data_IF_186792371640
#
_entry.id   IF_186792371640
#
_cell.length_a   1.000
_cell.length_b   1.000
_cell.length_c   1.000
_cell.angle_alpha   90.00
_cell.angle_beta   90.00
_cell.angle_gamma   90.00
#
_symmetry.space_group_name_H-M   'P 1'
#
loop_
_entity.id
_entity.type
_entity.pdbx_description
1 polymer ?
#
# COMPACT_ATOMS: atom_id res chain seq x y z
N UNK A 1 2.48 2.00 -1.29
CA UNK A 1 2.42 0.49 -1.55
C UNK A 1 3.11 0.29 -2.55
N UNK A 2 4.32 -0.14 -3.26
CA UNK A 2 5.43 -0.48 -4.29
C UNK A 2 5.26 -1.62 -5.04
N UNK A 3 4.86 -1.43 -6.26
CA UNK A 3 5.15 -2.19 -7.03
C UNK A 3 5.98 -2.35 -8.51
N UNK A 4 6.45 -3.74 -8.55
CA UNK A 4 7.46 -3.79 -9.87
C UNK A 4 6.65 -5.03 -10.79
N UNK A 5 6.44 -4.66 -11.72
CA UNK A 5 5.25 -4.96 -12.56
C UNK A 5 3.95 -5.31 -12.32
N UNK A 6 3.57 -6.77 -11.70
CA UNK A 6 2.30 -7.05 -10.74
C UNK A 6 2.38 -7.49 -9.62
N UNK A 7 3.87 -7.31 -9.23
CA UNK A 7 4.43 -7.84 -7.49
C UNK A 7 4.39 -6.40 -6.67
N UNK A 8 4.03 -6.81 -5.87
CA UNK A 8 4.20 -5.85 -4.45
C UNK A 8 5.40 -5.86 -3.93
N UNK A 9 6.25 -5.12 -3.94
CA UNK A 9 7.31 -5.41 -3.71
C UNK A 9 8.00 -4.50 -2.17
N UNK A 10 7.17 -3.88 -1.59
CA UNK A 10 7.31 -2.77 -0.43
C UNK A 10 6.12 -1.67 -0.44
N UNK A 11 6.52 -0.84 0.48
CA UNK A 11 5.90 0.20 1.12
C UNK A 11 6.81 0.71 2.47
N UNK A 12 5.80 2.19 2.62
CA UNK A 12 6.02 2.89 3.89
C UNK A 12 4.78 3.41 4.22
N UNK A 13 5.21 4.01 5.60
CA UNK A 13 3.54 4.79 6.22
C UNK A 13 4.40 5.98 6.10
N UNK A 14 3.35 7.12 6.09
CA UNK A 14 3.45 8.41 6.22
C UNK A 14 3.01 8.71 7.01
N UNK A 15 3.72 9.21 7.93
CA UNK A 15 3.59 9.65 9.12
C UNK A 15 3.95 11.09 9.53
N UNK A 16 3.02 11.94 10.25
CA UNK A 16 2.96 13.60 10.21
C UNK A 16 2.43 13.57 12.31
N UNK A 17 3.46 13.55 13.01
CA UNK A 17 2.78 13.74 14.56
C UNK A 17 2.19 14.89 14.69
N UNK A 18 3.14 15.56 14.31
CA UNK A 18 2.34 17.96 14.35
C UNK A 18 1.25 18.01 13.78
N UNK A 19 0.55 16.53 13.33
CA UNK A 19 -0.52 17.45 12.43
C UNK A 19 -1.87 16.32 12.62
N UNK A 20 -3.09 17.00 12.78
CA UNK A 20 -4.44 16.62 12.62
C UNK A 20 -4.33 15.40 11.70
N UNK A 21 -5.58 14.86 11.64
CA UNK A 21 -6.15 13.41 10.87
C UNK A 21 -6.80 13.93 9.74
N UNK A 22 -6.96 14.88 9.74
CA UNK A 22 -7.19 16.17 8.36
C UNK A 22 -7.13 16.96 7.94
N UNK A 23 -5.26 16.75 8.16
CA UNK A 23 -4.25 17.60 7.87
C UNK A 23 -3.32 17.28 6.74
N UNK A 24 -2.69 17.83 5.76
CA UNK A 24 -1.72 16.87 4.91
C UNK A 24 -0.49 16.85 5.47
N UNK A 25 -0.22 15.10 5.47
CA UNK A 25 0.82 14.41 5.96
C UNK A 25 2.24 15.36 5.26
N UNK A 26 2.16 15.99 3.80
CA UNK A 26 3.26 16.35 3.10
C UNK A 26 4.09 17.40 3.02
N UNK A 27 4.40 18.01 4.36
CA UNK A 27 5.07 19.37 4.99
C UNK A 27 6.59 18.87 5.94
N UNK A 28 6.86 20.09 6.08
CA UNK A 28 8.37 19.62 6.89
C UNK A 28 7.84 18.96 8.54
N UNK A 29 8.81 18.05 8.77
CA UNK A 29 8.22 17.13 9.55
C UNK A 29 7.87 15.54 9.49
N UNK A 30 7.47 15.51 8.06
CA UNK A 30 6.97 14.16 7.81
C UNK A 30 7.96 13.32 7.91
N UNK A 31 7.64 12.01 8.48
CA UNK A 31 8.34 10.85 8.48
C UNK A 31 7.95 9.18 7.61
N UNK A 32 8.87 8.88 7.22
CA UNK A 32 8.63 7.62 6.23
C UNK A 32 8.98 6.44 7.14
N UNK A 33 8.04 5.90 8.09
CA UNK A 33 7.95 4.55 8.54
C UNK A 33 7.80 3.54 7.44
N UNK A 34 9.01 2.48 7.37
CA UNK A 34 9.16 1.06 6.50
C UNK A 34 8.02 0.55 6.98
N UNK A 35 7.01 0.22 5.68
CA UNK A 35 5.97 -0.77 6.06
C UNK A 35 6.84 -2.28 6.14
N UNK A 36 6.81 -3.05 7.66
CA UNK A 36 7.08 -4.48 7.97
C UNK A 36 6.60 -5.32 6.78
N UNK A 37 7.03 -5.95 5.86
CA UNK A 37 6.69 -6.89 5.20
C UNK A 37 7.40 -7.96 6.12
N UNK A 38 6.87 -8.20 7.74
CA UNK A 38 7.92 -9.19 7.91
C UNK A 38 7.04 -11.08 7.81
N UNK A 39 5.93 -10.72 6.77
CA UNK A 39 5.29 -12.08 6.13
C UNK A 39 5.56 -11.63 4.30
N UNK A 40 5.17 -12.41 4.03
CA UNK A 40 4.80 -11.99 2.38
C UNK A 40 3.51 -11.42 2.17
N UNK A 41 2.97 -10.11 1.70
CA UNK A 41 2.05 -9.34 1.67
C UNK A 41 1.07 -10.57 0.49
N UNK A 42 1.74 -11.40 -0.27
CA UNK A 42 0.61 -11.93 -1.28
C UNK A 42 0.36 -12.99 -0.92
N UNK A 43 0.53 -13.47 0.52
CA UNK A 43 -0.70 -14.81 1.20
C UNK A 43 -1.13 -14.51 2.09
N UNK A 44 -2.27 -14.57 2.14
CA UNK A 44 -3.33 -14.20 3.72
C UNK A 44 -3.31 -15.63 4.38
N UNK A 45 -3.38 -15.40 6.20
CA UNK A 45 -3.90 -16.37 6.50
C UNK A 45 -5.47 -16.70 7.12
N UNK A 46 -6.03 -17.57 6.34
CA UNK A 46 -6.79 -17.53 6.81
C UNK A 46 -7.64 -18.44 8.15
N UNK A 47 -6.32 -18.94 8.75
CA UNK A 47 -6.64 -19.63 10.17
C UNK A 47 -6.86 -18.20 11.54
N UNK A 48 -5.99 -17.23 10.91
CA UNK A 48 -6.13 -15.74 12.18
C UNK A 48 -6.95 -15.28 11.98
N UNK A 49 -7.19 -14.23 12.79
CA UNK A 49 -8.15 -13.44 12.81
C UNK A 49 -8.28 -12.38 11.64
N UNK A 50 -9.17 -11.72 10.89
CA UNK A 50 -9.14 -11.45 9.22
C UNK A 50 -8.25 -9.97 9.64
N UNK A 51 -8.34 -9.04 10.77
CA UNK A 51 -7.77 -7.60 11.10
C UNK A 51 -6.11 -8.10 11.27
N UNK A 52 -5.32 -9.34 11.37
CA UNK A 52 -4.33 -9.87 12.01
C UNK A 52 -3.37 -8.82 10.85
N UNK A 53 -2.02 -8.39 10.88
CA UNK A 53 -1.19 -7.69 10.04
C UNK A 53 -1.19 -8.22 9.10
N UNK A 54 -0.44 -10.37 8.94
CA UNK A 54 -0.43 -10.41 7.42
C UNK A 54 -1.79 -10.17 6.79
N UNK A 55 -2.94 -10.45 6.70
CA UNK A 55 -4.11 -10.59 6.40
C UNK A 55 -4.46 -8.83 5.99
N UNK A 56 -4.20 -8.18 6.93
CA UNK A 56 -4.28 -5.98 6.54
C UNK A 56 -3.07 -6.00 5.54
N UNK A 57 -2.24 -6.54 5.49
CA UNK A 57 -0.90 -6.06 4.36
C UNK A 57 -1.53 -6.66 3.12
N UNK A 58 -2.21 -8.00 2.98
CA UNK A 58 -2.54 -8.69 1.82
C UNK A 58 -4.32 -7.73 1.45
N UNK A 59 -4.57 -7.46 1.96
CA UNK A 59 -5.71 -6.36 1.52
C UNK A 59 -4.86 -5.03 0.81
N UNK A 60 -3.59 -4.79 1.56
CA UNK A 60 -3.43 -3.09 1.20
C UNK A 60 -2.60 -3.58 -0.07
N UNK A 61 -2.09 -4.83 -0.93
CA UNK A 61 -1.68 -5.29 -1.96
C UNK A 61 -2.43 -5.20 -3.19
N UNK A 62 -4.40 -6.06 -2.41
CA UNK A 62 -4.85 -6.29 -3.21
C UNK A 62 -5.41 -4.84 -3.67
N UNK A 63 -5.62 -3.33 -3.36
CA UNK A 63 -5.68 -2.38 -3.05
C UNK A 63 -5.06 -1.84 -4.08
N UNK A 64 -3.73 -1.94 -4.45
CA UNK A 64 -2.60 -1.66 -4.50
C UNK A 64 -2.55 -2.24 -6.23
N UNK A 65 -2.59 -3.39 -6.69
CA UNK A 65 -3.13 -4.04 -7.28
C UNK A 65 -4.07 -3.49 -8.20
N UNK A 66 -5.43 -3.57 -7.41
CA UNK A 66 -6.80 -2.93 -8.02
C UNK A 66 -6.48 -1.54 -9.60
N UNK A 67 -5.72 -0.64 -8.23
CA UNK A 67 -5.28 0.60 -8.78
C UNK A 67 -4.17 0.49 -9.71
N UNK A 68 -3.31 -0.26 -9.44
CA UNK A 68 -2.17 -0.50 -11.15
C UNK A 68 -3.09 -0.92 -12.19
N UNK A 69 -4.08 -2.11 -12.05
CA UNK A 69 -4.85 -2.37 -13.11
C UNK A 69 -5.29 -1.17 -14.09
N UNK A 70 -6.27 -0.78 -13.20
CA UNK A 70 -6.99 0.61 -13.86
C UNK A 70 -6.43 1.82 -14.08
N UNK A 71 -4.83 1.77 -13.46
CA UNK A 71 -3.74 2.87 -14.36
C UNK A 71 -3.82 2.59 -15.64
N UNK A 72 -3.48 0.57 -15.71
CA UNK A 72 -2.63 0.60 -17.03
C UNK A 72 -4.24 0.30 -17.79
N UNK A 73 -5.41 0.19 -17.81
CA UNK A 73 -6.08 0.31 -18.67
C UNK A 73 -6.47 1.95 -18.90
N UNK A 74 -6.49 2.50 -18.40
CA UNK A 74 -6.33 4.00 -18.60
C UNK A 74 -4.79 4.65 -19.45
N UNK A 75 -3.96 4.13 -19.72
CA UNK A 75 -2.73 4.17 -20.20
C UNK A 75 -2.75 3.44 -21.59
N UNK A 76 -3.51 2.42 -21.68
CA UNK A 76 -3.97 1.71 -22.57
C UNK A 76 -4.99 2.25 -23.94
N UNK A 77 -5.52 2.89 -23.06
CA UNK A 77 -7.24 3.74 -23.49
C UNK A 77 -6.68 5.09 -23.91
N UNK A 78 -5.70 5.27 -23.57
CA UNK A 78 -5.21 7.28 -23.81
C UNK A 78 -4.02 6.39 -24.73
N UNK A 79 -3.58 5.59 -25.28
CA UNK A 79 -2.22 5.26 -26.52
C UNK A 79 -2.89 5.91 -27.63
N UNK A 80 -2.35 6.73 -28.82
CA UNK A 80 -2.69 7.43 -29.68
C UNK A 80 -3.00 6.20 -30.92
#
# INVERSE_FOLDING_TARGET
VYMVDRTVVGGFYRIHAERGPDENLNAPGMKFLPLPFDKSCMQPDQAIHPDAAPNRYYVYGVIARLALLAASLELEQARP
#
